data_IF_967931265749
#
_entry.id   IF_967931265749
#
_cell.length_a   1.000
_cell.length_b   1.000
_cell.length_c   1.000
_cell.angle_alpha   90.00
_cell.angle_beta   90.00
_cell.angle_gamma   90.00
#
_symmetry.space_group_name_H-M   'P 1'
#
loop_
_entity.id
_entity.type
_entity.pdbx_description
1 polymer ?
#
# COMPACT_ATOMS: atom_id res chain seq x y z
N UNK A 1 -0.56 -21.73 72.16
CA UNK A 1 -0.93 -22.47 71.44
C UNK A 1 -1.75 -20.91 70.34
N UNK A 2 -1.16 -20.84 69.35
CA UNK A 2 -1.94 -20.00 68.14
C UNK A 2 -2.90 -20.53 67.20
N UNK A 3 -3.93 -20.71 67.36
CA UNK A 3 -4.58 -21.43 66.38
C UNK A 3 -4.77 -20.55 64.98
N UNK A 4 -4.20 -21.09 63.86
CA UNK A 4 -4.08 -20.89 62.50
C UNK A 4 -5.31 -20.68 61.57
N UNK A 5 -6.22 -19.85 61.56
CA UNK A 5 -7.41 -19.72 61.17
C UNK A 5 -7.25 -19.88 59.34
N UNK A 6 -7.63 -21.37 58.78
CA UNK A 6 -7.57 -21.10 57.08
C UNK A 6 -8.44 -20.12 56.88
N UNK A 7 -8.42 -19.60 55.65
CA UNK A 7 -9.59 -19.10 54.87
C UNK A 7 -10.45 -20.06 54.25
N UNK A 8 -11.89 -19.53 54.49
CA UNK A 8 -13.00 -20.28 53.54
C UNK A 8 -12.89 -19.91 52.36
N UNK A 9 -13.33 -21.89 52.25
CA UNK A 9 -12.99 -21.96 50.68
C UNK A 9 -13.85 -20.71 49.56
N UNK A 10 -15.43 -20.32 50.28
CA UNK A 10 -15.87 -19.22 49.53
C UNK A 10 -15.19 -17.98 49.42
N UNK A 11 -14.45 -17.38 50.64
CA UNK A 11 -13.77 -16.21 50.11
C UNK A 11 -12.64 -16.35 49.04
N UNK A 12 -12.44 -17.60 49.01
CA UNK A 12 -11.02 -17.46 47.90
C UNK A 12 -11.58 -17.40 46.82
N UNK A 13 -12.87 -18.01 46.39
CA UNK A 13 -13.60 -18.36 44.97
C UNK A 13 -14.57 -17.24 44.76
N UNK A 14 -14.88 -16.41 45.21
CA UNK A 14 -15.03 -14.95 45.54
C UNK A 14 -13.81 -13.94 44.62
N UNK A 15 -13.10 -14.61 45.56
CA UNK A 15 -11.51 -13.35 45.13
C UNK A 15 -11.27 -14.27 43.59
N UNK A 16 -11.64 -15.02 43.45
CA UNK A 16 -10.90 -15.10 42.35
C UNK A 16 -11.86 -15.27 40.89
N UNK A 17 -13.45 -14.92 40.92
CA UNK A 17 -14.18 -14.93 40.19
C UNK A 17 -14.20 -13.30 39.99
N UNK A 18 -14.27 -12.04 41.59
CA UNK A 18 -13.62 -11.15 41.13
C UNK A 18 -12.35 -10.42 40.42
N UNK A 19 -10.98 -11.26 40.21
CA UNK A 19 -10.35 -10.88 39.56
C UNK A 19 -10.61 -11.42 38.09
N UNK A 20 -11.05 -12.64 38.03
CA UNK A 20 -11.08 -12.84 36.41
C UNK A 20 -12.16 -11.73 35.57
N UNK A 21 -13.76 -11.30 36.52
CA UNK A 21 -14.34 -10.39 35.52
C UNK A 21 -13.54 -8.92 35.84
N UNK A 22 -12.54 -8.43 36.52
CA UNK A 22 -11.79 -7.51 36.42
C UNK A 22 -11.04 -7.45 35.28
N UNK A 23 -10.32 -8.64 35.15
CA UNK A 23 -9.28 -9.00 33.85
C UNK A 23 -10.02 -8.98 32.93
N UNK A 24 -11.09 -9.33 32.65
CA UNK A 24 -11.67 -9.60 31.13
C UNK A 24 -12.65 -8.33 31.09
N UNK A 25 -12.88 -7.33 32.07
CA UNK A 25 -13.20 -6.10 31.68
C UNK A 25 -11.88 -4.97 31.82
N UNK A 26 -11.02 -5.48 31.83
CA UNK A 26 -9.63 -4.53 31.46
C UNK A 26 -9.12 -4.71 29.97
N UNK A 27 -9.27 -6.67 29.71
CA UNK A 27 -9.80 -6.85 28.51
C UNK A 27 -10.61 -5.99 27.40
N UNK A 28 -11.59 -6.30 27.83
CA UNK A 28 -12.30 -5.50 26.52
C UNK A 28 -12.42 -4.07 27.10
N UNK A 29 -12.16 -3.21 27.68
CA UNK A 29 -11.91 -1.73 27.52
C UNK A 29 -10.38 -2.03 26.95
N UNK A 30 -9.23 -2.99 26.70
CA UNK A 30 -8.02 -2.78 26.19
C UNK A 30 -8.71 -2.67 24.17
N UNK A 31 -9.19 -3.90 23.85
CA UNK A 31 -10.08 -4.15 22.83
C UNK A 31 -11.19 -2.73 22.72
N UNK A 32 -12.24 -2.47 23.08
CA UNK A 32 -12.54 -1.09 23.15
C UNK A 32 -11.70 0.18 22.44
N UNK A 33 -10.55 0.33 22.88
CA UNK A 33 -10.40 1.78 22.82
C UNK A 33 -9.37 1.16 21.38
N UNK A 34 -8.58 0.15 21.66
CA UNK A 34 -7.13 -0.39 19.91
C UNK A 34 -8.90 -0.27 18.67
N UNK A 35 -9.93 -0.77 19.32
CA UNK A 35 -10.94 -0.42 17.92
C UNK A 35 -11.12 0.94 17.81
N UNK A 36 -11.61 1.50 18.71
CA UNK A 36 -12.36 3.20 18.30
C UNK A 36 -10.81 4.03 17.86
N UNK A 37 -9.56 3.52 18.18
CA UNK A 37 -8.87 4.37 17.28
C UNK A 37 -8.48 3.98 15.81
N UNK A 38 -8.34 2.33 15.42
CA UNK A 38 -8.45 2.19 14.10
C UNK A 38 -9.33 2.38 13.37
N UNK A 39 -10.69 2.48 13.99
CA UNK A 39 -12.03 3.03 13.27
C UNK A 39 -11.40 4.80 12.80
N UNK A 40 -10.80 5.56 13.94
CA UNK A 40 -10.89 6.32 13.90
C UNK A 40 -9.29 7.09 12.79
N UNK A 41 -8.51 6.40 12.94
CA UNK A 41 -7.29 6.30 11.73
C UNK A 41 -8.17 5.93 10.28
N UNK A 42 -8.99 4.82 10.16
CA UNK A 42 -9.66 4.47 9.16
C UNK A 42 -10.40 6.11 8.38
N UNK A 43 -11.28 6.51 9.61
CA UNK A 43 -12.01 7.64 8.92
C UNK A 43 -11.57 8.54 8.13
N UNK A 44 -10.29 9.01 9.57
CA UNK A 44 -9.01 10.13 8.45
C UNK A 44 -8.47 9.28 7.14
N UNK A 45 -8.33 8.09 7.14
CA UNK A 45 -7.31 7.85 5.69
C UNK A 45 -8.37 8.11 4.47
N UNK A 46 -9.95 8.06 4.62
CA UNK A 46 -10.97 7.53 3.78
C UNK A 46 -11.00 9.57 3.48
N UNK A 47 -11.25 10.14 4.59
CA UNK A 47 -11.23 11.77 4.26
C UNK A 47 -10.13 12.18 3.46
N UNK A 48 -9.10 11.76 4.13
CA UNK A 48 -7.59 12.26 3.06
C UNK A 48 -7.98 11.56 1.75
N UNK A 49 -8.04 10.53 1.08
CA UNK A 49 -8.60 10.14 -0.14
C UNK A 49 -9.61 10.68 -0.77
N UNK A 50 -10.57 11.01 -0.01
CA UNK A 50 -11.45 11.68 -1.04
C UNK A 50 -11.15 13.92 -1.17
N UNK A 51 -10.32 14.18 -0.19
CA UNK A 51 -9.30 15.47 -0.47
C UNK A 51 -8.69 15.61 -1.62
N UNK A 52 -7.73 14.32 -1.86
CA UNK A 52 -6.83 13.91 -2.44
C UNK A 52 -7.95 13.70 -4.33
N UNK A 53 -8.80 13.22 -4.32
CA UNK A 53 -9.67 12.74 -5.56
C UNK A 53 -10.26 14.30 -5.79
N UNK A 54 -10.92 14.86 -4.78
CA UNK A 54 -11.07 16.69 -4.94
C UNK A 54 -10.03 17.36 -5.15
N UNK A 55 -8.68 17.69 -5.06
CA UNK A 55 -7.98 17.67 -5.49
C UNK A 55 -7.49 17.29 -7.15
N UNK A 56 -7.06 16.06 -7.17
CA UNK A 56 -7.50 15.75 -9.00
C UNK A 56 -8.51 15.99 -9.71
N UNK A 57 -9.30 16.14 -8.92
CA UNK A 57 -10.35 16.43 -9.82
C UNK A 57 -10.79 18.53 -10.50
N UNK A 58 -10.25 18.66 -9.47
CA UNK A 58 -9.50 20.41 -9.91
C UNK A 58 -8.73 20.75 -11.00
N UNK A 59 -8.39 19.84 -10.48
CA UNK A 59 -6.13 19.58 -11.43
C UNK A 59 -6.13 19.22 -12.71
N UNK A 60 -7.22 17.87 -13.02
CA UNK A 60 -7.05 16.84 -13.79
C UNK A 60 -6.33 17.12 -15.15
N UNK A 61 -6.16 18.52 -15.85
CA UNK A 61 -5.78 18.51 -17.39
C UNK A 61 -4.21 18.62 -17.04
N UNK A 62 -3.71 19.12 -15.64
CA UNK A 62 -2.38 18.94 -15.51
C UNK A 62 -1.63 17.83 -15.13
N UNK A 63 -2.46 16.68 -14.73
CA UNK A 63 -2.23 15.02 -14.67
C UNK A 63 -0.86 14.97 -15.38
N UNK A 64 0.50 15.04 -14.68
CA UNK A 64 1.25 13.98 -15.50
C UNK A 64 1.18 12.60 -15.59
N UNK A 65 2.38 11.87 -16.27
CA UNK A 65 1.95 10.33 -15.76
C UNK A 65 1.86 9.87 -14.63
N UNK A 66 2.82 9.91 -13.58
CA UNK A 66 3.21 9.91 -12.30
C UNK A 66 1.96 9.72 -11.06
N UNK A 67 1.58 11.33 -11.52
CA UNK A 67 0.16 11.60 -10.90
C UNK A 67 -0.82 10.63 -10.87
N UNK A 68 -1.19 10.32 -12.31
CA UNK A 68 -2.22 9.40 -13.00
C UNK A 68 -2.16 8.34 -13.08
N UNK A 69 -0.93 8.08 -12.40
CA UNK A 69 -0.73 6.54 -11.80
C UNK A 69 -0.85 5.96 -10.83
N UNK A 70 -0.60 7.08 -9.75
CA UNK A 70 -1.46 7.09 -8.40
C UNK A 70 -2.75 6.82 -8.75
N UNK A 71 -3.87 7.33 -8.95
CA UNK A 71 -5.16 7.50 -9.08
C UNK A 71 -5.62 5.96 -9.78
N UNK A 72 -4.62 5.50 -10.62
CA UNK A 72 -5.10 4.02 -11.21
C UNK A 72 -4.80 2.93 -9.91
N UNK A 73 -3.70 2.99 -9.41
CA UNK A 73 -2.92 2.27 -7.87
C UNK A 73 -4.51 2.52 -7.09
N UNK A 74 -5.22 4.07 -6.40
CA UNK A 74 -6.14 3.82 -5.85
C UNK A 74 -7.41 3.49 -6.30
N UNK A 75 -8.16 3.13 -7.32
CA UNK A 75 -8.74 2.79 -8.19
C UNK A 75 -8.47 1.36 -7.75
N UNK A 76 -7.71 0.91 -8.42
CA UNK A 76 -7.66 -1.11 -8.24
C UNK A 76 -7.17 -1.24 -6.96
N UNK A 77 -6.87 -0.52 -6.10
CA UNK A 77 -6.57 -0.79 -4.55
C UNK A 77 -8.17 -0.81 -4.20
N UNK A 78 -9.18 0.00 -4.08
CA UNK A 78 -10.75 0.10 -3.71
C UNK A 78 -11.43 -1.24 -4.78
N UNK A 79 -10.97 -1.03 -5.62
CA UNK A 79 -12.10 -2.38 -6.47
C UNK A 79 -11.75 -3.67 -5.79
N UNK A 80 -9.84 -3.77 -5.47
CA UNK A 80 -9.90 -5.12 -5.12
C UNK A 80 -10.07 -5.45 -3.85
N UNK A 81 -9.96 -4.02 -2.76
CA UNK A 81 -11.04 -4.35 -1.36
C UNK A 81 -12.51 -4.58 -1.53
N UNK A 82 -13.59 -4.05 -2.58
CA UNK A 82 -14.58 -4.45 -2.37
C UNK A 82 -15.20 -5.56 -3.19
N UNK A 83 -13.98 -6.38 -3.86
CA UNK A 83 -14.11 -7.84 -4.62
C UNK A 83 -13.83 -8.59 -3.16
N UNK A 84 -12.69 -8.41 -2.69
CA UNK A 84 -12.38 -9.59 -1.39
C UNK A 84 -13.33 -9.20 -0.84
N UNK A 85 -13.93 -8.40 -0.09
CA UNK A 85 -15.25 -8.18 0.93
C UNK A 85 -16.38 -8.82 0.25
N UNK A 86 -16.60 -8.80 -1.17
CA UNK A 86 -18.37 -9.52 -1.32
C UNK A 86 -18.05 -11.51 -1.37
N UNK A 87 -16.71 -11.96 -0.85
CA UNK A 87 -16.35 -12.78 -1.27
C UNK A 87 -15.79 -13.99 0.46
N UNK A 88 -16.25 -12.37 1.17
CA UNK A 88 -15.67 -12.89 2.70
C UNK A 88 -14.90 -12.50 2.91
N UNK A 89 -14.18 -11.72 2.66
CA UNK A 89 -12.88 -10.54 3.63
C UNK A 89 -13.41 -9.73 3.55
N UNK A 90 -12.56 -9.42 4.88
CA UNK A 90 -12.85 -7.88 5.51
C UNK A 90 -13.95 -7.28 6.00
N UNK A 91 -14.64 -8.82 6.94
CA UNK A 91 -16.04 -8.67 7.00
C UNK A 91 -16.29 -7.66 8.34
N UNK A 92 -15.02 -7.58 8.95
CA UNK A 92 -15.03 -6.95 10.26
C UNK A 92 -15.54 -5.35 9.94
N UNK A 93 -15.44 -4.46 7.85
CA UNK A 93 -15.80 -3.53 7.99
C UNK A 93 -17.23 -3.20 7.85
N UNK A 94 -17.50 -2.35 8.58
CA UNK A 94 -19.05 -1.50 8.79
C UNK A 94 -19.70 -1.27 7.22
N UNK A 95 -20.66 -1.11 7.06
CA UNK A 95 -21.59 -0.72 5.45
C UNK A 95 -21.93 0.36 5.89
N UNK A 96 -21.35 1.65 6.48
CA UNK A 96 -21.18 2.56 6.06
C UNK A 96 -19.43 2.90 5.76
N UNK A 97 -18.57 2.25 5.92
CA UNK A 97 -16.89 2.57 5.42
C UNK A 97 -17.30 1.59 4.05
N UNK A 98 -17.94 0.54 4.07
CA UNK A 98 -18.14 -0.23 2.62
C UNK A 98 -18.23 1.01 1.88
N UNK A 99 -19.60 1.81 1.90
CA UNK A 99 -20.28 3.14 1.39
C UNK A 99 -19.16 3.78 0.73
N UNK A 100 -17.99 4.42 1.66
CA UNK A 100 -17.42 5.54 1.58
C UNK A 100 -16.50 4.47 0.49
N UNK A 101 -15.91 3.66 1.01
CA UNK A 101 -14.95 3.37 0.08
C UNK A 101 -15.47 3.00 -1.66
N UNK A 102 -16.69 2.49 -1.75
CA UNK A 102 -17.49 2.57 -2.83
C UNK A 102 -17.72 3.67 -3.32
N UNK A 103 -17.61 4.70 -2.88
CA UNK A 103 -18.09 6.16 -3.51
C UNK A 103 -16.99 6.69 -4.08
N UNK A 104 -15.94 6.18 -2.69
CA UNK A 104 -14.01 6.77 -3.31
C UNK A 104 -13.94 6.02 -4.74
N UNK A 105 -13.95 4.82 -4.70
CA UNK A 105 -13.71 3.50 -5.76
C UNK A 105 -14.75 4.40 -7.40
N UNK A 106 -15.53 5.04 -7.24
CA UNK A 106 -16.69 5.07 -8.17
C UNK A 106 -15.75 6.55 -9.02
N UNK A 107 -15.52 7.77 -7.93
CA UNK A 107 -14.93 9.16 -8.11
C UNK A 107 -13.75 8.84 -8.77
N UNK A 108 -12.87 7.90 -8.42
CA UNK A 108 -11.81 7.49 -9.22
C UNK A 108 -11.92 7.08 -10.00
N UNK A 109 -12.42 5.98 -10.56
CA UNK A 109 -13.27 5.63 -11.90
C UNK A 109 -13.72 6.49 -13.00
N UNK A 110 -14.28 7.28 -12.52
CA UNK A 110 -14.16 8.77 -13.07
C UNK A 110 -13.78 9.53 -13.61
N UNK A 111 -12.61 9.75 -12.44
CA UNK A 111 -11.81 10.93 -12.96
C UNK A 111 -10.49 10.30 -13.71
N UNK A 112 -10.60 8.79 -13.60
CA UNK A 112 -9.45 7.99 -14.59
C UNK A 112 -9.87 8.33 -15.88
N UNK A 113 -10.90 8.19 -16.11
CA UNK A 113 -11.92 8.19 -17.46
C UNK A 113 -11.18 9.50 -18.05
N UNK A 114 -11.44 10.63 -17.80
CA UNK A 114 -11.10 12.09 -18.12
C UNK A 114 -9.53 12.07 -17.88
N UNK A 115 -9.20 12.09 -16.78
CA UNK A 115 -7.62 12.26 -16.83
C UNK A 115 -6.73 11.51 -17.62
N UNK A 116 -6.85 10.40 -18.54
CA UNK A 116 -6.71 9.25 -19.38
C UNK A 116 -6.12 10.19 -20.50
N UNK A 117 -7.30 10.62 -21.01
CA UNK A 117 -7.40 11.66 -22.57
C UNK A 117 -6.34 12.46 -22.31
N UNK A 118 -6.27 13.24 -20.79
CA UNK A 118 -5.71 14.40 -20.76
C UNK A 118 -3.84 13.84 -20.78
N UNK A 119 -3.91 12.69 -19.98
CA UNK A 119 -2.27 12.40 -20.24
C UNK A 119 -1.95 11.80 -21.63
N UNK A 120 -2.56 11.39 -22.20
CA UNK A 120 -2.30 10.85 -23.66
C UNK A 120 -2.07 12.18 -24.80
N UNK A 121 -2.95 13.25 -24.32
CA UNK A 121 -2.84 14.55 -24.98
C UNK A 121 -1.51 15.53 -24.51
N UNK A 122 -1.06 15.11 -23.49
CA UNK A 122 -0.18 16.12 -22.49
C UNK A 122 1.28 15.35 -23.58
N UNK A 123 1.56 13.93 -23.36
CA UNK A 123 2.82 13.05 -23.58
C UNK A 123 2.40 12.27 -24.48
N UNK A 124 1.75 11.62 -25.27
CA UNK A 124 1.76 10.95 -26.18
C UNK A 124 2.86 9.64 -26.07
N UNK A 125 4.18 10.20 -26.39
CA UNK A 125 5.09 8.89 -26.30
C UNK A 125 5.36 8.06 -24.93
N UNK A 126 5.39 9.06 -24.13
CA UNK A 126 5.32 8.66 -22.49
C UNK A 126 3.80 7.67 -22.02
N UNK A 127 2.81 8.02 -22.54
CA UNK A 127 1.79 7.46 -22.34
C UNK A 127 1.91 6.22 -23.28
N UNK A 128 2.14 6.19 -24.52
CA UNK A 128 2.60 4.93 -25.38
C UNK A 128 3.44 3.92 -24.65
N UNK A 129 4.58 4.08 -23.92
CA UNK A 129 5.94 3.31 -23.38
C UNK A 129 5.08 2.68 -21.81
N UNK A 130 4.80 3.67 -21.48
CA UNK A 130 3.80 3.37 -20.21
C UNK A 130 2.35 2.68 -19.57
N UNK A 131 1.65 2.46 -21.06
CA UNK A 131 0.73 1.91 -21.07
C UNK A 131 0.08 0.32 -20.12
N UNK A 132 1.15 -0.27 -20.53
CA UNK A 132 0.60 -1.35 -19.84
C UNK A 132 0.28 -1.63 -17.89
N UNK A 133 0.93 -0.41 -18.11
CA UNK A 133 0.95 0.15 -16.37
C UNK A 133 -0.31 1.05 -16.29
N UNK A 134 -0.81 1.72 -16.58
CA UNK A 134 -1.62 2.45 -16.56
C UNK A 134 -3.22 2.61 -17.46
N UNK A 135 -3.23 1.84 -18.54
CA UNK A 135 -4.58 1.32 -18.93
C UNK A 135 -5.31 0.40 -18.34
N UNK A 136 -5.00 -0.12 -16.84
CA UNK A 136 -6.09 -1.15 -16.22
C UNK A 136 -6.03 -0.18 -14.96
N UNK A 137 -6.79 -0.68 -13.85
CA UNK A 137 -6.65 -0.40 -12.61
C UNK A 137 -5.87 -1.43 -11.91
N UNK A 138 -4.53 -1.18 -11.06
CA UNK A 138 -3.61 -1.89 -10.79
C UNK A 138 -3.99 -2.27 -9.70
N UNK A 139 -4.11 -3.35 -9.35
CA UNK A 139 -4.53 -4.19 -7.83
C UNK A 139 -3.23 -5.36 -7.78
N UNK A 140 -2.67 -4.76 -6.48
CA UNK A 140 -1.79 -5.70 -6.12
C UNK A 140 -2.27 -6.47 -4.66
N UNK A 141 -2.12 -7.75 -5.33
CA UNK A 141 -2.98 -8.91 -5.20
C UNK A 141 -2.51 -9.70 -3.83
N UNK A 142 -1.66 -8.98 -3.72
CA UNK A 142 -0.06 -10.30 -2.53
C UNK A 142 -0.05 -9.74 -1.56
N UNK A 143 -0.35 -10.42 -0.38
CA UNK A 143 -0.54 -10.14 1.27
C UNK A 143 0.45 -9.32 1.65
N UNK A 144 0.33 -8.76 2.45
CA UNK A 144 1.74 -7.83 2.95
C UNK A 144 1.74 -8.50 3.49
N UNK A 145 3.45 -8.46 3.72
CA UNK A 145 4.77 -8.94 4.63
C UNK A 145 4.80 -7.88 5.55
N UNK A 146 5.32 -8.38 6.68
CA UNK A 146 5.87 -8.07 7.86
C UNK A 146 7.60 -7.94 7.24
N UNK A 147 8.20 -6.39 7.39
CA UNK A 147 9.50 -5.95 7.00
C UNK A 147 9.91 -6.68 7.97
N UNK A 148 10.78 -7.62 7.61
CA UNK A 148 11.74 -8.00 8.21
C UNK A 148 13.16 -7.37 8.67
N UNK A 149 13.59 -6.97 9.92
CA UNK A 149 14.64 -6.00 9.98
C UNK A 149 15.90 -6.70 10.07
N UNK A 150 16.46 -7.78 9.96
CA UNK A 150 17.39 -8.52 9.36
C UNK A 150 17.90 -7.88 8.17
N UNK A 151 17.18 -7.82 7.61
CA UNK A 151 16.94 -7.82 5.89
C UNK A 151 17.76 -6.57 5.55
N UNK A 152 17.39 -5.34 6.67
CA UNK A 152 18.07 -3.86 6.64
C UNK A 152 19.18 -3.69 6.18
N UNK A 153 20.41 -3.15 5.28
CA UNK A 153 21.58 -3.18 4.63
C UNK A 153 22.12 -2.39 5.68
N UNK A 154 23.46 -2.92 5.98
CA UNK A 154 24.01 -1.65 6.68
C UNK A 154 24.54 -0.55 6.22
N UNK A 155 25.41 0.40 6.88
CA UNK A 155 25.73 1.80 6.04
C UNK A 155 26.91 1.82 4.93
N UNK A 156 27.82 1.16 5.45
CA UNK A 156 29.63 0.71 4.35
C UNK A 156 29.09 -0.19 3.06
N UNK A 157 27.83 -0.87 3.25
CA UNK A 157 26.93 -1.98 2.05
C UNK A 157 25.93 -0.65 0.98
N UNK A 158 25.50 0.16 2.04
CA UNK A 158 24.46 1.43 1.22
C UNK A 158 25.44 2.41 0.48
N UNK A 159 26.35 2.39 0.81
CA UNK A 159 27.29 3.56 -0.55
C UNK A 159 28.14 3.14 -0.96
N UNK A 160 28.07 1.76 -1.30
CA UNK A 160 28.97 1.39 -2.07
C UNK A 160 28.95 1.60 -3.56
N UNK A 161 27.30 1.73 -4.12
CA UNK A 161 27.42 1.83 -5.38
C UNK A 161 26.30 3.38 -5.63
N UNK A 162 26.44 3.72 -4.42
CA UNK A 162 25.89 5.20 -4.73
C UNK A 162 26.37 6.10 -6.22
N UNK A 163 27.56 5.84 -6.18
CA UNK A 163 28.25 6.10 -7.10
C UNK A 163 28.00 6.12 -8.89
N UNK A 164 28.16 4.61 -8.62
CA UNK A 164 27.09 4.29 -10.04
C UNK A 164 26.07 4.77 -10.28
N UNK A 165 25.11 4.83 -9.34
CA UNK A 165 23.67 5.35 -9.11
C UNK A 165 23.43 6.58 -9.78
N UNK A 166 24.00 7.73 -9.09
CA UNK A 166 23.98 9.35 -9.38
C UNK A 166 24.20 9.20 -10.40
N UNK A 167 25.33 8.47 -11.37
CA UNK A 167 25.63 8.86 -12.36
C UNK A 167 25.13 8.36 -12.93
N UNK A 168 24.17 7.71 -13.45
CA UNK A 168 23.57 6.29 -14.46
C UNK A 168 21.74 6.64 -14.37
N UNK A 169 21.19 7.34 -12.96
CA UNK A 169 20.37 7.02 -12.83
C UNK A 169 19.47 8.31 -13.17
N UNK A 170 18.49 8.43 -14.51
CA UNK A 170 17.43 9.37 -15.14
C UNK A 170 16.20 8.69 -14.59
N UNK A 171 15.45 9.66 -14.70
CA UNK A 171 13.92 8.96 -15.03
C UNK A 171 13.44 8.45 -16.32
N UNK A 172 14.34 9.14 -17.54
CA UNK A 172 14.13 8.30 -18.59
C UNK A 172 14.89 7.13 -18.93
N UNK A 173 15.91 6.58 -18.04
CA UNK A 173 16.20 5.49 -17.75
C UNK A 173 16.39 4.28 -17.17
N UNK A 174 15.06 4.80 -16.15
CA UNK A 174 14.18 4.17 -15.32
C UNK A 174 12.68 3.46 -15.62
N UNK A 175 12.28 4.39 -16.90
CA UNK A 175 11.24 4.21 -17.06
C UNK A 175 11.39 3.20 -18.51
N UNK A 176 12.91 3.50 -19.20
CA UNK A 176 13.46 2.44 -20.00
C UNK A 176 13.35 1.09 -19.07
N UNK A 177 14.02 1.23 -17.84
CA UNK A 177 14.13 -0.60 -17.82
C UNK A 177 12.64 -1.00 -17.19
N UNK A 178 11.63 0.16 -16.67
CA UNK A 178 10.36 -0.35 -16.92
C UNK A 178 9.73 -1.43 -17.84
N UNK A 179 9.60 -0.34 -18.77
CA UNK A 179 9.29 -1.28 -20.38
C UNK A 179 9.62 -1.89 -20.50
N UNK A 180 11.25 -2.58 -20.15
CA UNK A 180 11.91 -3.76 -20.95
C UNK A 180 11.04 -5.16 -20.55
N UNK A 181 10.40 -5.15 -18.93
CA UNK A 181 9.58 -5.54 -18.05
C UNK A 181 8.38 -6.34 -19.11
N UNK A 182 8.19 -5.03 -19.74
CA UNK A 182 6.41 -5.53 -20.64
C UNK A 182 6.83 -5.59 -21.67
N UNK A 183 8.13 -5.51 -22.76
CA UNK A 183 8.33 -6.04 -24.01
C UNK A 183 8.99 -7.27 -24.18
N UNK A 184 9.32 -7.71 -22.61
CA UNK A 184 9.69 -9.29 -22.91
C UNK A 184 8.84 -10.23 -23.22
N UNK A 185 8.55 -11.16 -24.03
CA UNK A 185 7.88 -11.79 -24.35
C UNK A 185 7.92 -12.44 -23.04
N UNK A 186 6.28 -13.58 -22.76
CA UNK A 186 6.32 -13.98 -21.57
C UNK A 186 6.73 -15.63 -21.40
N UNK A 187 7.75 -16.06 -22.69
CA UNK A 187 9.05 -17.50 -22.12
C UNK A 187 10.27 -16.65 -22.21
N UNK A 188 10.52 -15.72 -22.11
CA UNK A 188 11.84 -15.44 -21.80
C UNK A 188 11.59 -13.60 -21.47
N UNK A 189 11.84 -13.47 -20.02
CA UNK A 189 11.81 -12.22 -18.94
C UNK A 189 13.23 -11.45 -19.38
N UNK A 190 13.71 -10.74 -20.91
CA UNK A 190 14.83 -10.72 -21.05
C UNK A 190 15.53 -9.24 -20.33
N UNK A 191 15.15 -9.27 -19.64
CA UNK A 191 15.72 -7.38 -18.92
C UNK A 191 16.90 -7.84 -18.86
N UNK A 192 17.75 -6.41 -19.27
CA UNK A 192 19.31 -6.27 -19.26
C UNK A 192 19.63 -6.21 -17.98
N UNK A 193 20.87 -6.36 -18.47
CA UNK A 193 22.01 -6.88 -17.31
C UNK A 193 22.06 -5.64 -16.76
N UNK A 194 22.28 -4.11 -17.22
CA UNK A 194 22.25 -2.79 -16.90
C UNK A 194 21.26 -2.44 -16.50
N UNK A 195 19.66 -2.73 -16.69
CA UNK A 195 18.31 -2.63 -16.01
C UNK A 195 18.59 -3.35 -14.93
N UNK A 196 18.55 -4.60 -14.61
CA UNK A 196 18.65 -5.42 -13.57
C UNK A 196 19.87 -4.56 -12.59
N UNK A 197 21.05 -4.47 -12.69
CA UNK A 197 22.19 -3.53 -12.25
C UNK A 197 21.91 -2.29 -11.71
N UNK A 198 21.01 -1.73 -12.42
CA UNK A 198 20.87 0.21 -11.77
C UNK A 198 19.42 -0.20 -10.91
N UNK A 199 18.31 -1.22 -11.16
CA UNK A 199 17.43 -1.06 -10.40
C UNK A 199 17.51 -1.64 -9.22
N UNK A 200 17.97 -2.75 -8.76
CA UNK A 200 18.44 -3.26 -7.79
C UNK A 200 19.61 -2.97 -7.05
N UNK A 201 20.50 -2.13 -7.54
CA UNK A 201 21.41 -1.08 -6.97
C UNK A 201 21.32 -0.44 -5.59
N UNK A 202 21.94 -0.40 -4.48
CA UNK A 202 21.82 -0.12 -3.01
C UNK A 202 22.06 1.02 -3.01
N UNK A 203 21.60 1.72 -2.01
CA UNK A 203 22.04 3.11 -1.72
C UNK A 203 20.67 4.33 -1.74
N UNK A 204 19.86 4.21 -3.00
CA UNK A 204 19.02 5.31 -3.17
C UNK A 204 18.29 5.28 -2.48
N UNK A 205 17.89 7.06 -2.57
CA UNK A 205 17.22 7.73 -1.62
C UNK A 205 16.34 8.97 -2.22
N UNK A 206 15.07 9.04 -2.17
CA UNK A 206 14.13 10.45 -2.76
C UNK A 206 13.87 9.44 -3.53
N UNK A 207 13.47 10.61 -5.02
CA UNK A 207 13.11 9.84 -5.84
C UNK A 207 13.27 8.85 -6.52
N UNK A 208 14.75 8.43 -6.35
CA UNK A 208 15.57 7.30 -7.10
C UNK A 208 14.56 5.94 -6.53
N UNK A 209 14.61 5.84 -5.30
CA UNK A 209 13.97 5.03 -4.81
C UNK A 209 12.21 4.44 -4.71
N UNK A 210 11.48 5.33 -5.11
CA UNK A 210 10.24 5.28 -5.66
C UNK A 210 10.66 4.40 -7.16
N UNK A 211 11.08 5.04 -7.97
CA UNK A 211 11.32 4.00 -9.23
C UNK A 211 11.97 2.81 -9.11
N UNK A 212 12.67 2.39 -7.90
CA UNK A 212 13.19 1.13 -7.68
C UNK A 212 11.81 0.33 -6.93
N UNK A 213 11.11 0.74 -6.27
CA UNK A 213 10.50 -0.12 -5.60
C UNK A 213 9.22 -0.60 -6.76
N UNK A 214 9.17 0.80 -7.82
CA UNK A 214 7.60 0.34 -8.57
C UNK A 214 7.98 -0.85 -9.92
N UNK A 215 9.43 -0.49 -10.33
CA UNK A 215 10.15 -1.31 -11.06
C UNK A 215 10.23 -2.88 -10.42
N UNK A 216 10.54 -3.11 -9.28
CA UNK A 216 10.45 -4.28 -7.82
C UNK A 216 8.74 -4.97 -8.21
N UNK A 217 7.74 -4.03 -7.71
CA UNK A 217 6.60 -4.60 -8.04
C UNK A 217 6.07 -5.11 -9.29
N UNK A 218 6.57 -4.31 -10.26
CA UNK A 218 6.32 -4.21 -11.68
C UNK A 218 6.80 -5.94 -12.02
N UNK A 219 8.25 -6.40 -11.95
CA UNK A 219 8.52 -7.33 -11.49
C UNK A 219 8.09 -8.66 -11.20
N UNK A 220 7.08 -8.63 -9.86
CA UNK A 220 6.77 -9.49 -8.95
C UNK A 220 5.16 -9.48 -9.74
N UNK A 221 4.71 -8.74 -10.41
CA UNK A 221 3.22 -8.68 -11.29
C UNK A 221 3.34 -9.80 -12.37
N UNK A 222 4.63 -10.06 -12.79
CA UNK A 222 4.55 -11.19 -14.47
C UNK A 222 5.07 -12.19 -13.11
#
# INVERSE_FOLDING_TARGET
>A
MAAFIRPSPIVNTMKTTLIVLLVLCFLSFRYASSYARNDADMQQLLHALEKLLNFFQKDYRHLNLDGFFGLRVLEGQLQLLISEHSVGGHQHLSSHTLNQITALKEAAQNLSAIGLSEVKKGNPEYYKNMAPVIAQPWMVRKPHRRLDPSLRWEIPLYKAQLQFVRRNFTEKVSDQCMTEIFNSDSERCDISKYCVRLMTSRGLTGYPITHQLLWSVLVEDR
#
